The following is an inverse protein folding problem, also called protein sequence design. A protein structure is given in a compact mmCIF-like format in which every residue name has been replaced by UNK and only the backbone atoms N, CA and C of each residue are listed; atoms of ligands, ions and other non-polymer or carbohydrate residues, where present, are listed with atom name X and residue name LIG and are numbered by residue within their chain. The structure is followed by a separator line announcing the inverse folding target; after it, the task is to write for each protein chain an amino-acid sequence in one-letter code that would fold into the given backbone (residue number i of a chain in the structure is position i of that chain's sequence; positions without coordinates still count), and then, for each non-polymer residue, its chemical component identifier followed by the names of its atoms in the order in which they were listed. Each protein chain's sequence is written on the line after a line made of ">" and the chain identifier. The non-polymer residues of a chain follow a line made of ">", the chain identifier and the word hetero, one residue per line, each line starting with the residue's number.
data_IF_427182888420
#
_entry.id   IF_427182888420
#
_cell.length_a   1.000
_cell.length_b   1.000
_cell.length_c   1.000
_cell.angle_alpha   90.00
_cell.angle_beta   90.00
_cell.angle_gamma   90.00
#
_symmetry.space_group_name_H-M   'P 1'
#
loop_
_entity.id
_entity.type
_entity.pdbx_description
1 polymer ?
#
# COMPACT_ATOMS: atom_id res chain seq x y z
N UNK A 1 -6.82 -13.38 0.03
CA UNK A 1 -5.94 -12.53 0.00
C UNK A 1 -6.61 -11.39 -0.42
N UNK A 2 -6.61 -10.24 0.47
CA UNK A 2 -7.35 -8.82 0.00
C UNK A 2 -6.15 -8.32 -0.54
N UNK A 3 -6.30 -7.58 -2.04
CA UNK A 3 -5.35 -6.48 -2.30
C UNK A 3 -5.95 -4.92 -2.66
N UNK A 4 -5.46 -4.24 -1.94
CA UNK A 4 -6.05 -2.59 -1.94
C UNK A 4 -4.69 -2.08 -2.55
N UNK A 5 -5.23 -0.94 -3.76
CA UNK A 5 -4.64 -0.57 -4.31
C UNK A 5 -4.78 0.86 -3.74
N UNK A 6 -3.72 1.79 -2.96
CA UNK A 6 -3.92 3.29 -2.55
C UNK A 6 -3.63 4.28 -3.51
N UNK A 7 -2.66 3.61 -5.13
CA UNK A 7 -2.61 4.89 -5.82
C UNK A 7 -1.70 5.41 -5.29
N UNK A 8 -1.68 7.06 -6.17
CA UNK A 8 -0.09 7.40 -6.14
C UNK A 8 -0.56 8.63 -5.12
N UNK A 9 0.59 8.55 -3.79
CA UNK A 9 0.82 9.00 -2.55
C UNK A 9 1.78 10.16 -2.87
N UNK A 10 1.65 11.28 -2.01
CA UNK A 10 3.12 12.08 -1.90
C UNK A 10 3.99 11.49 -1.10
N UNK A 11 5.27 11.18 -1.06
CA UNK A 11 6.27 10.61 -0.04
C UNK A 11 6.48 12.03 0.85
N UNK A 12 6.66 11.61 2.15
CA UNK A 12 6.59 12.80 3.58
C UNK A 12 8.57 13.18 2.85
N UNK A 13 9.28 12.06 2.34
CA UNK A 13 10.65 12.69 1.83
C UNK A 13 11.17 12.18 0.33
N UNK A 14 12.21 12.77 -0.18
CA UNK A 14 12.42 11.60 -1.61
C UNK A 14 13.05 10.52 -0.99
N UNK A 15 12.77 9.16 -1.76
CA UNK A 15 13.32 7.81 -1.64
C UNK A 15 13.53 7.48 -3.42
N UNK A 16 15.12 7.12 -3.21
CA UNK A 16 15.61 7.36 -4.33
C UNK A 16 15.26 8.27 -5.98
N UNK A 17 15.37 9.15 -5.13
CA UNK A 17 14.79 10.53 -5.89
C UNK A 17 13.93 10.90 -6.29
N UNK A 18 12.37 10.20 -6.23
CA UNK A 18 11.10 9.81 -6.55
C UNK A 18 10.57 11.01 -5.12
N UNK A 19 9.33 11.56 -5.30
CA UNK A 19 8.42 12.44 -4.41
C UNK A 19 7.58 12.18 -4.28
N UNK A 20 6.55 11.04 -5.56
CA UNK A 20 5.53 10.13 -4.90
C UNK A 20 6.01 9.05 -5.79
N UNK A 21 5.04 7.88 -4.88
CA UNK A 21 5.06 6.41 -5.46
C UNK A 21 3.48 5.88 -5.06
N UNK A 22 3.14 4.95 -6.04
CA UNK A 22 2.09 3.75 -6.22
C UNK A 22 2.01 2.80 -4.93
N UNK A 23 1.04 2.54 -4.22
CA UNK A 23 1.31 2.24 -3.13
C UNK A 23 0.17 0.76 -2.94
N UNK A 24 0.58 0.07 -2.54
CA UNK A 24 -0.31 -1.94 -2.91
C UNK A 24 -0.33 -2.00 -1.49
N UNK A 25 -1.46 -2.57 -0.68
CA UNK A 25 -1.06 -3.12 0.46
C UNK A 25 -2.00 -4.37 -0.03
N UNK A 26 -1.35 -5.52 0.42
CA UNK A 26 -1.22 -7.06 0.52
C UNK A 26 -2.21 -7.81 1.85
N UNK A 27 -2.97 -7.93 2.04
CA UNK A 27 -3.49 -8.93 3.46
C UNK A 27 -3.30 -10.01 2.78
N UNK A 28 -2.34 -11.13 3.06
CA UNK A 28 -2.11 -12.23 3.05
C UNK A 28 -2.22 -12.93 4.66
N UNK A 29 -2.77 -14.10 4.10
CA UNK A 29 -2.75 -15.34 4.94
C UNK A 29 -2.08 -16.52 4.90
N UNK A 30 -0.94 -16.29 4.91
CA UNK A 30 0.25 -17.91 4.68
C UNK A 30 1.28 -18.26 5.40
N UNK A 31 1.92 -19.49 5.54
CA UNK A 31 2.45 -20.23 5.86
C UNK A 31 3.84 -19.28 5.47
N UNK A 32 4.91 -19.15 6.54
CA UNK A 32 6.44 -18.50 6.36
C UNK A 32 7.33 -18.56 5.15
N UNK A 33 7.31 -19.52 4.74
CA UNK A 33 8.38 -19.93 3.72
C UNK A 33 7.10 -19.62 2.53
N UNK A 34 6.08 -19.14 2.05
CA UNK A 34 5.19 -18.17 0.90
C UNK A 34 5.57 -16.77 1.29
N UNK A 35 5.76 -16.31 2.75
CA UNK A 35 6.41 -15.08 2.69
C UNK A 35 7.99 -14.99 2.49
N UNK A 36 8.46 -15.68 2.90
CA UNK A 36 9.65 -15.78 2.74
C UNK A 36 10.08 -15.79 1.09
N UNK A 37 9.71 -16.63 0.30
CA UNK A 37 9.91 -16.59 -0.98
C UNK A 37 9.16 -14.78 -1.77
N UNK A 38 8.25 -14.46 -1.40
CA UNK A 38 7.98 -12.99 -1.82
C UNK A 38 8.55 -12.18 -1.35
N UNK A 39 9.39 -12.42 -0.06
CA UNK A 39 10.29 -10.91 0.07
C UNK A 39 11.32 -11.25 -0.68
N UNK A 40 11.53 -12.44 -0.92
CA UNK A 40 12.93 -12.78 -1.98
C UNK A 40 12.63 -11.87 -3.26
N UNK A 41 11.28 -12.26 -3.83
CA UNK A 41 11.08 -11.51 -5.21
C UNK A 41 11.05 -9.56 -5.01
N UNK A 42 10.82 -9.86 -4.38
CA UNK A 42 10.27 -8.25 -3.59
C UNK A 42 11.77 -7.21 -3.87
N UNK A 43 12.75 -7.98 -2.98
CA UNK A 43 14.53 -7.59 -3.43
C UNK A 43 14.96 -7.17 -4.29
N UNK A 44 14.55 -8.28 -5.31
CA UNK A 44 15.14 -8.39 -6.69
C UNK A 44 14.57 -7.51 -7.78
N UNK A 45 13.18 -7.30 -7.28
CA UNK A 45 12.46 -6.12 -8.35
C UNK A 45 12.98 -4.86 -8.24
N UNK A 46 13.75 -4.23 -8.90
CA UNK A 46 14.05 -2.82 -9.40
C UNK A 46 13.11 -1.79 -9.49
N UNK A 47 12.47 -2.13 -9.76
CA UNK A 47 10.81 -1.10 -9.48
C UNK A 47 10.35 -0.96 -8.71
N UNK A 48 10.14 -1.60 -7.75
CA UNK A 48 10.15 -1.96 -6.09
C UNK A 48 10.81 -0.88 -5.65
N UNK A 49 10.41 0.48 -4.78
CA UNK A 49 10.92 1.24 -4.09
C UNK A 49 11.00 1.54 -2.77
N UNK A 50 10.90 0.34 -2.19
CA UNK A 50 10.46 0.04 -0.75
C UNK A 50 9.11 -1.18 -0.78
N UNK A 51 9.14 -2.50 -0.08
CA UNK A 51 8.31 -2.95 0.84
C UNK A 51 8.26 -3.04 2.02
N UNK A 52 7.52 -3.63 2.87
CA UNK A 52 7.36 -3.95 4.13
C UNK A 52 6.71 -5.41 4.61
N UNK A 53 7.26 -5.95 5.23
CA UNK A 53 6.05 -7.19 5.48
C UNK A 53 5.76 -6.85 7.31
N UNK A 54 4.72 -6.95 7.58
CA UNK A 54 4.38 -6.40 8.73
C UNK A 54 3.54 -8.21 9.37
N UNK A 55 3.83 -9.03 10.46
CA UNK A 55 3.11 -10.20 11.23
C UNK A 55 2.04 -9.43 12.26
N UNK A 56 0.61 -9.67 11.76
CA UNK A 56 -0.49 -9.11 12.55
C UNK A 56 -0.62 -10.22 13.80
N UNK A 57 -1.37 -9.73 15.01
CA UNK A 57 -2.20 -10.91 15.95
C UNK A 57 -3.20 -11.12 15.23
N UNK A 58 -4.07 -10.15 15.23
CA UNK A 58 -5.72 -10.26 14.43
C UNK A 58 -5.41 -9.82 12.91
N UNK A 59 -5.75 -10.60 12.04
CA UNK A 59 -5.88 -10.53 10.64
C UNK A 59 -7.24 -10.19 10.30
N UNK A 60 -7.28 -8.41 10.19
CA UNK A 60 -8.26 -7.55 9.76
C UNK A 60 -8.56 -6.98 7.84
N UNK A 61 -9.34 -8.07 7.34
CA UNK A 61 -10.22 -7.74 6.38
C UNK A 61 -11.30 -6.74 5.69
N UNK A 62 -11.14 -6.27 6.70
CA UNK A 62 -12.29 -5.54 5.99
C UNK A 62 -11.84 -3.73 6.32
N UNK A 63 -11.16 -3.73 6.90
CA UNK A 63 -11.05 -2.01 6.98
C UNK A 63 -9.93 -1.77 6.22
N UNK A 64 -10.25 -0.41 5.07
CA UNK A 64 -9.63 0.01 3.90
C UNK A 64 -9.15 1.72 4.46
N UNK A 65 -7.59 1.62 4.70
CA UNK A 65 -7.49 2.82 5.20
C UNK A 65 -7.49 4.19 3.85
N UNK A 66 -6.98 3.98 2.56
CA UNK A 66 -6.52 5.15 1.63
C UNK A 66 -7.50 4.34 0.64
N UNK A 67 -8.90 3.65 0.89
CA UNK A 67 -9.45 3.61 -0.26
C UNK A 67 -9.87 4.78 -0.57
N UNK A 68 -10.93 4.69 -1.90
CA UNK A 68 -11.58 6.24 -2.75
C UNK A 68 -12.51 6.66 -1.99
N UNK A 69 -12.33 7.37 -1.10
CA UNK A 69 -13.43 8.30 -0.26
C UNK A 69 -13.98 8.56 -1.83
N UNK A 70 -15.29 8.51 -2.57
CA UNK A 70 -15.89 9.11 -3.64
C UNK A 70 -15.64 10.88 -3.59
N UNK A 71 -15.32 10.90 -4.57
CA UNK A 71 -14.95 12.89 -4.61
C UNK A 71 -16.36 13.74 -3.96
N UNK A 72 -17.16 13.49 -3.43
CA UNK A 72 -18.41 14.14 -3.19
C UNK A 72 -18.18 15.15 -2.72
N UNK A 73 -16.96 15.03 -1.43
CA UNK A 73 -17.05 16.07 0.20
C UNK A 73 -16.43 17.16 -0.06
N UNK A 74 -15.26 17.02 -1.57
CA UNK A 74 -14.59 18.18 -2.29
C UNK A 74 -14.66 19.65 -2.95
N UNK A 75 -16.46 18.87 -3.37
CA UNK A 75 -16.76 19.84 -4.29
C UNK A 75 -17.65 21.08 -3.58
N UNK A 76 -17.90 20.51 -2.38
CA UNK A 76 -18.70 21.46 -1.80
C UNK A 76 -17.98 22.55 -1.11
N UNK A 77 -16.99 22.49 -0.43
CA UNK A 77 -16.00 23.46 -0.16
C UNK A 77 -15.22 24.72 -0.96
N UNK A 78 -15.58 24.68 -2.15
CA UNK A 78 -14.76 25.60 -3.09
C UNK A 78 -16.15 26.38 -3.72
N UNK A 79 -17.41 26.40 -3.21
CA UNK A 79 -18.50 27.15 -3.58
C UNK A 79 -19.26 28.40 -2.85
N UNK A 80 -18.18 28.72 -1.78
CA UNK A 80 -18.61 29.66 -0.59
C UNK A 80 -17.84 30.94 -0.85
#
# INVERSE_FOLDING_TARGET
>A
VKTENWGLLNLSYLIKKNRKGSYIHFKIKGGGKVIDELEKNESIDKKLLRYLTVRVKKFDLDTVYFGKKDDTEKKESVKN
#
